data_IF_675006052310
#
_entry.id   IF_675006052310
#
_cell.length_a   1.000
_cell.length_b   1.000
_cell.length_c   1.000
_cell.angle_alpha   90.00
_cell.angle_beta   90.00
_cell.angle_gamma   90.00
#
_symmetry.space_group_name_H-M   'P 1'
#
loop_
_entity.id
_entity.type
_entity.pdbx_description
1 polymer ?
#
# COMPACT_ATOMS: atom_id res chain seq x y z
N UNK A 1 -8.92 52.25 9.99
CA UNK A 1 -7.55 51.01 9.67
C UNK A 1 -8.13 50.17 8.75
N UNK A 2 -8.49 51.32 6.90
CA UNK A 2 -9.07 51.03 6.09
C UNK A 2 -8.41 51.59 4.54
N UNK A 3 -6.97 51.67 4.66
CA UNK A 3 -6.02 52.91 4.06
C UNK A 3 -4.76 51.98 3.54
N UNK A 4 -5.11 50.59 3.39
CA UNK A 4 -4.07 49.69 2.94
C UNK A 4 -4.27 48.96 1.50
N UNK A 5 -5.19 49.02 1.39
CA UNK A 5 -5.66 48.47 0.17
C UNK A 5 -5.52 49.13 -1.27
N UNK A 6 -4.97 50.00 -1.51
CA UNK A 6 -4.89 51.10 -2.09
C UNK A 6 -3.50 51.19 -3.07
N UNK A 7 -2.58 50.53 -2.97
CA UNK A 7 -1.52 51.18 -3.41
C UNK A 7 -0.89 49.37 -4.48
N UNK A 8 -1.65 49.07 -4.71
CA UNK A 8 -0.85 48.32 -6.23
C UNK A 8 -1.55 47.98 -7.39
N UNK A 9 -2.74 49.46 -7.66
CA UNK A 9 -3.81 48.47 -9.25
C UNK A 9 -3.52 50.10 -9.87
N UNK A 10 -1.84 50.28 -10.33
CA UNK A 10 -1.94 51.18 -11.14
C UNK A 10 -0.52 50.52 -12.13
N UNK A 11 -0.54 49.48 -12.88
CA UNK A 11 0.41 49.62 -13.77
C UNK A 11 0.13 48.33 -14.50
N UNK A 12 -1.32 48.64 -15.39
CA UNK A 12 -1.77 48.13 -16.45
C UNK A 12 -2.35 49.29 -17.21
N UNK A 13 -1.49 49.90 -18.27
CA UNK A 13 -1.82 49.82 -19.66
C UNK A 13 -0.56 50.48 -20.50
N UNK A 14 -0.52 49.47 -21.44
CA UNK A 14 0.09 49.63 -22.54
C UNK A 14 1.40 50.02 -22.86
N UNK A 15 1.87 48.62 -23.64
CA UNK A 15 3.31 49.07 -24.53
C UNK A 15 3.20 47.69 -25.50
N UNK A 16 2.68 47.88 -26.52
CA UNK A 16 2.42 47.21 -27.84
C UNK A 16 2.71 45.37 -27.48
N UNK A 17 1.85 45.15 -28.24
CA UNK A 17 1.83 43.53 -28.91
C UNK A 17 3.31 43.59 -29.77
N UNK A 18 3.55 42.07 -29.77
CA UNK A 18 4.44 41.62 -30.56
C UNK A 18 4.24 40.09 -30.26
N UNK A 19 3.99 39.51 -31.06
CA UNK A 19 4.23 37.52 -30.69
C UNK A 19 3.31 37.42 -30.23
N UNK A 20 2.10 36.76 -30.67
CA UNK A 20 1.29 35.05 -29.83
C UNK A 20 1.91 34.02 -30.44
N UNK A 21 3.49 33.54 -29.56
CA UNK A 21 3.86 32.02 -29.73
C UNK A 21 2.74 31.82 -29.28
N UNK A 22 2.67 30.23 -29.71
CA UNK A 22 1.95 29.41 -30.07
C UNK A 22 1.74 29.08 -28.16
N UNK A 23 0.29 27.70 -27.77
CA UNK A 23 0.15 27.68 -26.41
C UNK A 23 1.66 26.80 -26.03
N UNK A 24 2.57 27.28 -25.42
CA UNK A 24 3.47 26.14 -25.09
C UNK A 24 2.85 24.54 -24.54
N UNK A 25 2.85 23.24 -25.60
CA UNK A 25 2.09 22.85 -25.80
C UNK A 25 2.70 22.11 -24.08
N UNK A 26 2.21 22.07 -22.83
CA UNK A 26 2.89 21.79 -21.75
C UNK A 26 3.13 20.25 -21.50
N UNK A 27 4.95 20.43 -21.87
CA UNK A 27 5.04 19.75 -22.30
C UNK A 27 4.99 18.30 -20.30
N UNK A 28 4.42 17.11 -20.67
CA UNK A 28 4.88 16.61 -19.55
C UNK A 28 6.00 16.63 -18.63
N UNK A 29 5.71 16.88 -17.68
CA UNK A 29 6.81 16.88 -16.02
C UNK A 29 7.44 15.44 -16.75
N UNK A 30 7.19 14.54 -16.94
CA UNK A 30 7.78 13.00 -17.01
C UNK A 30 7.69 12.90 -18.47
N UNK A 31 8.71 12.02 -19.41
CA UNK A 31 8.96 11.53 -20.63
C UNK A 31 7.43 11.34 -21.14
N UNK A 32 7.13 11.28 -22.61
CA UNK A 32 5.80 10.49 -22.79
C UNK A 32 5.55 9.59 -22.19
N UNK A 33 6.11 8.16 -22.34
CA UNK A 33 6.06 7.01 -21.30
C UNK A 33 6.27 6.56 -19.93
N UNK A 34 6.78 7.68 -19.20
CA UNK A 34 6.85 7.61 -17.70
C UNK A 34 5.41 8.38 -16.83
N UNK A 35 5.50 7.29 -16.10
CA UNK A 35 4.10 7.84 -14.99
C UNK A 35 4.93 8.86 -13.75
N UNK A 36 4.28 9.32 -13.07
CA UNK A 36 4.46 10.34 -12.15
C UNK A 36 4.49 9.46 -10.72
N UNK A 37 5.14 9.18 -10.28
CA UNK A 37 5.12 8.51 -8.45
C UNK A 37 5.30 9.54 -7.82
N UNK A 38 4.38 9.69 -6.42
CA UNK A 38 5.18 10.19 -5.29
C UNK A 38 6.66 9.68 -4.62
N UNK A 39 7.00 10.91 -4.53
CA UNK A 39 8.06 10.86 -3.97
C UNK A 39 8.22 11.23 -1.93
N UNK A 40 7.43 12.10 -1.84
CA UNK A 40 6.98 13.06 -0.67
C UNK A 40 5.50 12.78 -0.54
N UNK A 41 4.91 11.81 0.54
CA UNK A 41 3.43 12.08 0.95
C UNK A 41 2.92 12.63 2.86
N UNK A 42 2.63 13.96 2.70
CA UNK A 42 1.52 14.10 4.35
C UNK A 42 1.17 13.28 4.50
N UNK A 43 0.57 12.21 5.77
CA UNK A 43 -0.81 11.99 6.54
C UNK A 43 -1.29 13.17 7.07
N UNK A 44 -2.47 13.58 6.82
CA UNK A 44 -3.49 14.37 7.57
C UNK A 44 -4.38 13.58 7.97
N UNK A 45 -4.83 14.18 9.02
CA UNK A 45 -5.92 13.89 9.84
C UNK A 45 -7.17 14.60 9.46
N UNK A 46 -8.31 14.40 9.45
CA UNK A 46 -9.42 14.84 8.94
C UNK A 46 -10.33 14.03 9.85
N UNK A 47 -11.34 15.00 10.60
CA UNK A 47 -12.35 14.77 11.10
C UNK A 47 -13.95 14.93 10.54
N UNK A 48 -14.37 13.51 10.03
CA UNK A 48 -15.53 13.23 9.18
C UNK A 48 -16.63 12.85 9.99
N UNK A 49 -17.58 13.15 9.61
CA UNK A 49 -18.99 12.78 10.40
C UNK A 49 -19.18 11.39 10.99
N UNK A 50 -18.71 10.33 10.34
CA UNK A 50 -18.63 8.86 10.32
C UNK A 50 -17.06 8.72 11.39
N UNK A 51 -16.22 9.52 11.80
CA UNK A 51 -15.34 9.42 12.31
C UNK A 51 -13.55 10.49 11.84
N UNK A 52 -12.88 10.17 12.67
CA UNK A 52 -11.57 10.57 12.22
C UNK A 52 -10.90 9.51 10.95
N UNK A 53 -10.33 10.96 9.85
CA UNK A 53 -9.99 9.65 8.60
C UNK A 53 -8.65 10.22 8.24
N UNK A 54 -7.51 8.93 8.21
CA UNK A 54 -6.21 9.61 7.42
C UNK A 54 -6.15 9.55 6.10
N UNK A 55 -5.80 10.86 5.98
CA UNK A 55 -5.72 10.85 3.78
C UNK A 55 -4.14 11.38 3.74
N UNK A 56 -3.70 10.74 2.77
CA UNK A 56 -2.38 11.05 2.25
C UNK A 56 -2.40 11.58 1.02
N UNK A 57 -1.78 13.32 1.52
CA UNK A 57 -1.35 14.34 0.49
C UNK A 57 -0.24 14.36 -0.29
N UNK A 58 0.00 13.86 -1.63
CA UNK A 58 1.05 13.97 -2.05
C UNK A 58 1.40 15.39 -2.11
N UNK A 59 2.90 15.61 -1.40
CA UNK A 59 3.58 17.08 -1.68
C UNK A 59 4.96 17.11 -2.81
N UNK A 60 5.52 15.93 -3.09
CA UNK A 60 6.22 15.57 -4.67
C UNK A 60 6.02 14.42 -4.79
N UNK A 61 6.37 14.88 -6.12
CA UNK A 61 6.52 13.21 -6.94
C UNK A 61 8.12 13.58 -8.27
N UNK A 62 8.61 12.28 -8.33
CA UNK A 62 8.98 11.98 -9.05
C UNK A 62 8.95 11.08 -10.56
N UNK A 63 9.85 11.25 -11.46
CA UNK A 63 9.17 10.35 -12.84
C UNK A 63 9.75 8.91 -12.69
N UNK A 64 8.84 7.99 -12.73
CA UNK A 64 8.87 6.76 -12.68
C UNK A 64 10.45 6.26 -13.22
N UNK A 65 11.17 5.28 -12.12
CA UNK A 65 12.85 5.17 -12.78
C UNK A 65 12.64 3.56 -13.15
N UNK A 66 12.92 3.37 -14.92
CA UNK A 66 13.15 1.88 -15.18
C UNK A 66 13.33 0.84 -14.21
N UNK A 67 13.16 0.04 -13.61
CA UNK A 67 13.66 -1.02 -12.53
C UNK A 67 13.55 -2.13 -12.70
N UNK A 68 14.78 -3.22 -13.77
CA UNK A 68 14.51 -4.12 -14.70
C UNK A 68 14.07 -5.49 -13.48
N UNK A 69 14.27 -5.21 -12.59
CA UNK A 69 14.41 -6.01 -11.21
C UNK A 69 12.94 -5.45 -10.22
N UNK A 70 12.49 -6.36 -9.30
CA UNK A 70 11.72 -6.14 -8.49
C UNK A 70 12.51 -5.52 -6.95
N UNK A 71 12.02 -4.16 -6.97
CA UNK A 71 13.20 -3.83 -5.51
C UNK A 71 12.35 -3.10 -4.63
N UNK A 72 12.92 -2.96 -3.27
CA UNK A 72 12.16 -2.48 -2.33
C UNK A 72 12.73 -0.47 -2.72
N UNK A 73 11.47 0.39 -2.68
CA UNK A 73 12.31 1.44 -3.33
C UNK A 73 11.63 2.50 -1.82
N UNK A 74 12.34 3.71 -1.44
CA UNK A 74 11.78 4.24 -0.21
C UNK A 74 10.20 5.20 -0.73
N UNK A 75 9.85 5.16 0.00
CA UNK A 75 8.49 6.04 0.07
C UNK A 75 8.04 6.86 1.14
N UNK A 76 8.56 8.22 1.45
CA UNK A 76 8.15 9.11 2.46
C UNK A 76 7.36 9.17 3.36
N UNK A 77 6.95 9.15 3.98
CA UNK A 77 5.47 9.96 4.86
C UNK A 77 5.76 10.36 6.15
N UNK A 78 5.29 11.72 6.03
CA UNK A 78 5.38 13.08 6.94
C UNK A 78 4.20 12.87 7.70
N UNK A 79 4.22 12.52 8.97
CA UNK A 79 2.87 12.10 10.15
C UNK A 79 3.24 13.75 10.96
N UNK A 80 1.60 13.83 11.27
CA UNK A 80 1.63 14.89 12.24
C UNK A 80 2.58 16.27 11.93
N UNK A 81 2.33 16.27 10.68
CA UNK A 81 3.28 17.73 10.04
C UNK A 81 2.75 18.91 10.84
N UNK A 82 3.53 19.76 10.94
CA UNK A 82 3.49 20.96 11.99
C UNK A 82 2.98 20.75 13.01
N UNK A 83 3.44 20.21 14.13
CA UNK A 83 2.84 19.82 15.60
C UNK A 83 4.66 19.15 15.83
N UNK A 84 4.61 19.20 17.06
CA UNK A 84 6.30 18.80 17.84
C UNK A 84 6.09 17.55 17.77
N UNK A 85 5.11 16.76 17.13
CA UNK A 85 5.30 15.01 16.95
C UNK A 85 5.66 15.12 15.55
N UNK A 86 6.01 15.90 14.84
CA UNK A 86 6.36 15.55 13.46
C UNK A 86 7.28 14.82 13.40
N UNK A 87 6.93 13.64 12.43
CA UNK A 87 7.91 12.80 12.12
C UNK A 87 8.19 12.20 10.52
N UNK A 88 9.28 11.96 10.11
CA UNK A 88 8.91 11.68 8.58
C UNK A 88 9.52 9.81 8.88
N UNK A 89 9.04 8.94 7.92
CA UNK A 89 9.18 7.77 8.24
C UNK A 89 9.62 7.04 6.57
N UNK A 90 10.18 6.62 6.20
CA UNK A 90 9.80 5.91 5.23
C UNK A 90 9.58 4.40 5.28
N UNK A 91 8.02 4.30 4.92
CA UNK A 91 7.64 3.37 4.91
C UNK A 91 7.47 2.24 4.02
N UNK A 92 8.15 3.04 2.76
CA UNK A 92 8.61 1.63 1.98
C UNK A 92 7.79 1.45 0.84
N UNK A 93 8.34 0.88 -0.49
CA UNK A 93 7.37 0.97 -1.43
C UNK A 93 7.89 -0.42 -2.54
N UNK A 94 7.13 -1.36 -3.08
CA UNK A 94 7.89 -1.91 -4.36
C UNK A 94 7.81 -1.55 -5.42
N UNK A 95 8.42 -1.96 -6.27
CA UNK A 95 9.06 -0.92 -7.75
C UNK A 95 9.35 -1.63 -8.47
N UNK A 96 9.22 -1.78 -9.68
CA UNK A 96 9.33 -2.62 -10.96
C UNK A 96 8.90 -2.04 -12.28
N UNK A 97 9.35 -1.48 -13.28
CA UNK A 97 9.01 -1.04 -14.43
C UNK A 97 8.79 -2.19 -15.26
N UNK A 98 7.57 -1.97 -16.15
CA UNK A 98 6.61 -2.79 -16.96
C UNK A 98 7.40 -4.26 -17.57
N UNK A 99 6.81 -5.37 -17.35
CA UNK A 99 7.27 -6.69 -18.20
C UNK A 99 7.19 -7.41 -16.94
N UNK A 100 6.43 -7.48 -15.89
CA UNK A 100 6.04 -8.80 -14.72
C UNK A 100 5.92 -9.53 -15.95
N UNK A 101 6.50 -11.36 -15.85
CA UNK A 101 5.51 -11.97 -16.13
C UNK A 101 4.45 -12.29 -16.26
N UNK A 102 3.47 -12.82 -17.22
CA UNK A 102 2.23 -12.73 -16.92
C UNK A 102 1.30 -13.53 -15.75
N UNK A 103 0.37 -12.36 -14.81
CA UNK A 103 0.33 -13.00 -13.41
C UNK A 103 0.88 -12.82 -12.26
N UNK A 104 2.36 -12.35 -12.43
CA UNK A 104 2.88 -11.38 -11.22
C UNK A 104 3.10 -10.49 -11.16
N UNK A 105 3.30 -9.83 -9.91
CA UNK A 105 3.29 -7.89 -9.67
C UNK A 105 4.33 -8.14 -8.32
N UNK A 106 4.91 -7.16 -8.97
CA UNK A 106 6.16 -6.65 -7.94
C UNK A 106 5.23 -6.03 -6.03
N UNK A 107 5.47 -6.81 -4.84
CA UNK A 107 5.02 -6.49 -4.33
C UNK A 107 5.72 -6.91 -2.86
N UNK A 108 4.99 -6.49 -1.63
CA UNK A 108 5.94 -6.50 -0.54
C UNK A 108 5.73 -8.36 0.04
N UNK A 109 6.84 -8.70 0.60
CA UNK A 109 6.52 -10.07 1.27
C UNK A 109 6.98 -10.15 2.75
N UNK A 110 7.98 -8.76 2.99
CA UNK A 110 8.51 -8.99 4.24
C UNK A 110 8.29 -7.32 4.91
N UNK A 111 7.75 -6.89 5.73
CA UNK A 111 7.31 -6.17 6.63
C UNK A 111 7.84 -6.08 8.01
N UNK A 112 8.23 -4.78 8.75
CA UNK A 112 8.94 -4.31 10.29
C UNK A 112 8.00 -3.40 10.54
N UNK A 113 8.26 -2.83 11.75
CA UNK A 113 7.33 -1.79 12.24
C UNK A 113 7.98 -0.17 12.89
N UNK A 114 7.88 0.73 12.57
CA UNK A 114 8.16 2.10 12.97
C UNK A 114 7.01 2.63 13.84
N UNK A 115 8.14 3.30 15.44
CA UNK A 115 6.95 3.77 16.56
C UNK A 115 7.01 5.47 15.53
N UNK A 116 5.62 6.17 15.64
CA UNK A 116 5.09 6.90 15.81
C UNK A 116 5.23 7.76 16.79
N UNK A 117 5.68 8.81 17.83
CA UNK A 117 5.18 9.23 18.88
C UNK A 117 4.13 10.14 18.32
N UNK A 118 2.49 10.50 19.02
CA UNK A 118 1.67 11.29 18.72
C UNK A 118 0.83 11.78 20.10
N UNK A 119 0.13 12.57 20.22
CA UNK A 119 -0.29 13.35 21.41
C UNK A 119 -0.94 12.47 22.49
N UNK A 120 -1.77 11.39 21.57
CA UNK A 120 -2.34 10.48 22.77
C UNK A 120 -1.82 8.95 23.04
N UNK A 121 -0.13 9.11 22.37
CA UNK A 121 0.62 7.44 23.01
C UNK A 121 1.41 6.97 21.36
N UNK A 122 1.90 6.25 21.69
CA UNK A 122 2.83 5.78 20.38
C UNK A 122 2.04 5.19 19.37
N UNK A 123 1.93 5.58 18.53
CA UNK A 123 1.42 4.23 16.97
C UNK A 123 2.40 3.47 16.47
N UNK A 124 2.34 2.32 15.79
CA UNK A 124 2.85 1.27 15.10
C UNK A 124 2.39 1.66 13.39
N UNK A 125 3.58 2.07 12.87
CA UNK A 125 3.14 2.16 11.41
C UNK A 125 3.91 0.85 10.89
N UNK A 126 3.04 0.34 10.02
CA UNK A 126 4.14 -1.33 9.20
C UNK A 126 4.46 -0.32 8.12
N UNK A 127 6.53 -1.41 7.75
CA UNK A 127 7.17 -0.43 6.96
C UNK A 127 7.11 -1.83 5.83
N UNK A 128 7.80 -1.84 4.80
CA UNK A 128 8.30 -2.72 4.01
C UNK A 128 9.42 -2.78 3.53
N UNK A 129 9.99 -4.22 4.17
CA UNK A 129 11.92 -4.48 4.10
C UNK A 129 12.02 -4.92 2.97
N UNK A 130 11.19 -6.40 2.05
CA UNK A 130 11.32 -6.74 1.34
C UNK A 130 10.41 -6.90 0.18
N UNK A 131 10.89 -6.94 -1.07
CA UNK A 131 9.78 -6.89 -2.44
C UNK A 131 10.47 -7.75 -3.25
N UNK A 132 9.34 -8.80 -3.68
CA UNK A 132 9.29 -10.03 -4.18
C UNK A 132 8.29 -9.99 -5.71
N UNK A 133 8.73 -10.63 -6.79
CA UNK A 133 7.99 -11.11 -7.67
C UNK A 133 6.93 -11.84 -6.73
N UNK A 134 5.47 -11.98 -6.83
CA UNK A 134 4.58 -12.79 -6.56
C UNK A 134 3.40 -13.24 -7.47
N UNK A 135 2.42 -13.99 -7.43
CA UNK A 135 1.10 -13.70 -8.15
C UNK A 135 0.32 -13.02 -7.19
N UNK A 136 -0.93 -12.81 -7.95
CA UNK A 136 -1.70 -11.41 -7.59
C UNK A 136 -2.54 -11.11 -6.08
N UNK A 137 -2.27 -13.17 -5.76
CA UNK A 137 -2.73 -13.63 -4.34
C UNK A 137 -1.68 -14.47 -3.64
N UNK A 138 -1.14 -13.93 -2.71
CA UNK A 138 -0.24 -14.41 -1.78
C UNK A 138 -0.14 -14.13 -0.67
N UNK A 139 0.52 -15.55 0.09
CA UNK A 139 0.62 -15.39 1.90
C UNK A 139 1.79 -14.80 2.20
N UNK A 140 1.64 -13.60 3.18
CA UNK A 140 2.92 -12.95 3.63
C UNK A 140 2.61 -13.86 5.14
N UNK A 141 4.11 -13.57 5.84
CA UNK A 141 4.15 -14.15 6.84
C UNK A 141 3.32 -13.40 8.30
N UNK A 142 2.95 -13.91 9.27
CA UNK A 142 2.52 -12.87 10.19
C UNK A 142 2.33 -13.73 11.65
N UNK A 143 3.31 -12.84 12.36
CA UNK A 143 3.65 -14.09 13.85
C UNK A 143 2.56 -13.55 14.89
N UNK A 144 2.01 -14.14 15.49
CA UNK A 144 1.15 -14.29 16.73
C UNK A 144 1.71 -15.15 17.88
N UNK A 145 1.36 -14.46 18.81
CA UNK A 145 2.10 -15.08 20.20
C UNK A 145 1.51 -15.61 21.09
N UNK A 146 1.87 -16.56 21.47
CA UNK A 146 0.77 -17.55 22.17
C UNK A 146 1.63 -17.90 23.67
N UNK A 147 1.16 -18.04 24.91
CA UNK A 147 1.62 -18.97 25.77
C UNK A 147 1.46 -20.45 26.09
N UNK A 148 2.30 -21.14 26.02
CA UNK A 148 2.16 -22.17 25.86
C UNK A 148 3.36 -23.05 27.16
N UNK A 149 2.36 -24.15 27.72
CA UNK A 149 2.59 -24.57 28.82
C UNK A 149 3.65 -25.95 28.74
N UNK A 150 4.63 -25.90 28.64
CA UNK A 150 5.83 -27.23 28.65
C UNK A 150 5.90 -27.91 29.75
N UNK A 151 6.08 -29.47 29.60
CA UNK A 151 6.30 -29.84 30.59
C UNK A 151 7.49 -31.12 30.76
N UNK A 152 8.28 -30.49 31.08
CA UNK A 152 9.47 -31.46 30.86
C UNK A 152 9.57 -32.55 32.05
N UNK A 153 10.81 -34.07 31.47
CA UNK A 153 10.69 -35.10 32.30
C UNK A 153 10.59 -34.98 33.74
N UNK A 154 11.09 -34.18 33.98
CA UNK A 154 11.66 -33.75 35.76
C UNK A 154 10.55 -33.65 36.40
N UNK A 155 9.52 -33.16 35.58
CA UNK A 155 8.02 -33.01 36.29
C UNK A 155 8.06 -31.31 36.37
N UNK A 156 9.22 -30.84 36.11
CA UNK A 156 9.18 -29.13 36.26
C UNK A 156 7.78 -28.59 34.84
N UNK A 157 6.99 -27.66 35.51
CA UNK A 157 6.42 -27.35 34.26
C UNK A 157 6.78 -26.10 34.27
N UNK A 158 7.02 -25.32 32.98
CA UNK A 158 7.35 -23.92 32.82
C UNK A 158 6.58 -23.22 31.37
N UNK A 159 5.93 -21.87 31.85
CA UNK A 159 5.43 -21.21 30.49
C UNK A 159 6.37 -20.65 29.96
N UNK A 160 6.07 -20.76 28.50
CA UNK A 160 6.86 -20.44 27.12
C UNK A 160 5.81 -19.37 26.22
N UNK A 161 6.50 -18.82 25.94
CA UNK A 161 5.84 -17.64 24.79
C UNK A 161 6.43 -18.61 23.38
N UNK A 162 5.50 -19.16 22.75
CA UNK A 162 5.29 -19.10 21.44
C UNK A 162 4.94 -18.66 20.43
N UNK A 163 5.76 -18.46 19.20
CA UNK A 163 5.84 -17.54 18.48
C UNK A 163 4.95 -19.01 17.07
N UNK A 164 3.72 -18.32 16.48
CA UNK A 164 3.47 -18.71 15.60
C UNK A 164 3.10 -18.36 14.25
N UNK A 165 3.90 -18.37 12.82
CA UNK A 165 3.36 -17.59 11.95
C UNK A 165 2.36 -18.14 11.23
N UNK A 166 1.06 -17.33 12.19
CA UNK A 166 -0.15 -17.43 11.13
C UNK A 166 -0.42 -17.49 9.62
N UNK A 167 0.02 -16.32 9.80
CA UNK A 167 0.47 -15.92 7.82
C UNK A 167 -1.21 -15.35 7.66
N UNK A 168 -0.90 -14.22 6.46
CA UNK A 168 -1.82 -13.25 5.78
C UNK A 168 -2.04 -13.89 4.61
N UNK A 169 -3.16 -13.62 4.06
CA UNK A 169 -3.79 -13.75 2.36
C UNK A 169 -3.35 -12.21 2.04
N UNK A 170 -2.80 -11.39 0.98
CA UNK A 170 -2.81 -10.07 0.35
C UNK A 170 -2.54 -10.30 -1.07
N UNK A 171 -3.40 -9.67 -1.69
CA UNK A 171 -3.29 -9.02 -3.28
C UNK A 171 -4.56 -8.73 -3.36
N UNK A 172 -4.54 -8.38 -4.80
CA UNK A 172 -5.99 -8.31 -5.28
C UNK A 172 -6.01 -9.36 -6.71
N UNK A 173 -7.38 -9.34 -6.49
CA UNK A 173 -7.86 -10.73 -7.53
C UNK A 173 -8.96 -10.01 -8.53
N UNK A 174 -8.24 -10.06 -9.42
CA UNK A 174 -8.50 -9.35 -10.99
C UNK A 174 -8.95 -10.48 -11.41
N UNK A 175 -10.91 -10.93 -11.56
CA UNK A 175 -11.64 -11.46 -12.69
C UNK A 175 -11.99 -10.33 -13.64
N UNK A 176 -10.64 -10.51 -14.79
CA UNK A 176 -11.10 -9.13 -16.23
C UNK A 176 -12.44 -9.30 -16.26
N UNK A 177 -13.02 -8.31 -16.64
CA UNK A 177 -13.87 -7.95 -17.48
C UNK A 177 -13.99 -9.14 -18.33
N UNK A 178 -15.22 -10.32 -18.53
CA UNK A 178 -15.21 -10.53 -19.87
C UNK A 178 -16.21 -10.13 -20.69
N UNK A 179 -15.37 -10.20 -22.11
CA UNK A 179 -15.91 -9.79 -23.21
C UNK A 179 -17.31 -10.48 -23.45
N UNK A 180 -18.43 -9.59 -23.52
CA UNK A 180 -19.85 -10.48 -24.07
C UNK A 180 -20.08 -10.38 -25.65
N UNK A 181 -19.52 -9.08 -25.71
CA UNK A 181 -20.04 -8.77 -27.43
C UNK A 181 -18.59 -7.91 -27.60
N UNK A 182 -17.92 -8.77 -28.81
CA UNK A 182 -16.70 -8.34 -29.66
C UNK A 182 -17.10 -7.59 -30.94
N UNK A 183 -16.58 -6.58 -31.34
CA UNK A 183 -17.11 -6.17 -32.82
C UNK A 183 -16.58 -6.91 -34.06
N UNK A 184 -17.54 -6.89 -34.74
CA UNK A 184 -17.27 -8.26 -35.72
C UNK A 184 -16.27 -7.82 -36.93
N UNK A 185 -15.96 -6.60 -36.73
CA UNK A 185 -15.16 -5.71 -37.66
C UNK A 185 -13.24 -5.71 -36.94
N UNK A 186 -13.31 -5.49 -35.63
CA UNK A 186 -12.17 -5.78 -34.83
C UNK A 186 -12.72 -6.16 -33.64
N UNK A 187 -11.72 -7.54 -33.36
CA UNK A 187 -11.94 -8.84 -32.65
C UNK A 187 -11.47 -8.40 -31.09
N UNK A 188 -10.31 -7.61 -31.07
CA UNK A 188 -9.62 -6.25 -30.06
C UNK A 188 -10.84 -5.58 -29.44
N UNK A 189 -11.68 -4.96 -30.07
CA UNK A 189 -12.70 -4.12 -29.65
C UNK A 189 -13.84 -4.02 -29.06
N UNK A 190 -14.23 -4.31 -27.43
CA UNK A 190 -15.46 -5.44 -27.26
C UNK A 190 -16.47 -4.09 -26.76
N UNK A 191 -17.54 -4.57 -27.43
CA UNK A 191 -18.36 -3.27 -27.12
C UNK A 191 -19.23 -3.15 -26.07
N UNK A 192 -19.13 -4.85 -25.29
CA UNK A 192 -20.48 -5.19 -24.06
C UNK A 192 -19.53 -5.33 -23.38
N UNK A 193 -19.20 -4.91 -22.06
CA UNK A 193 -18.06 -5.86 -20.78
C UNK A 193 -19.13 -6.37 -20.05
N UNK A 194 -19.18 -7.35 -19.48
CA UNK A 194 -19.52 -7.67 -18.50
C UNK A 194 -18.54 -7.85 -17.25
N UNK A 195 -19.10 -7.16 -15.90
CA UNK A 195 -18.44 -7.13 -14.80
C UNK A 195 -17.96 -8.17 -14.25
N UNK A 196 -16.51 -8.55 -13.74
CA UNK A 196 -15.92 -9.66 -13.43
C UNK A 196 -16.56 -9.78 -12.42
N UNK A 197 -17.23 -11.05 -12.19
CA UNK A 197 -17.72 -11.48 -10.50
C UNK A 197 -16.37 -10.94 -9.55
N UNK A 198 -17.05 -10.46 -8.48
CA UNK A 198 -16.24 -9.82 -7.65
C UNK A 198 -15.73 -11.25 -7.12
N UNK A 199 -13.49 -10.70 -7.00
CA UNK A 199 -13.32 -12.05 -6.35
C UNK A 199 -12.23 -11.50 -5.18
N UNK A 200 -11.45 -12.33 -4.39
CA UNK A 200 -11.02 -12.17 -3.45
C UNK A 200 -10.22 -13.30 -3.09
N UNK A 201 -8.84 -12.86 -2.58
CA UNK A 201 -7.64 -13.14 -2.47
C UNK A 201 -8.54 -13.70 -0.52
N UNK A 202 -8.28 -15.18 -0.92
CA UNK A 202 -8.70 -15.81 0.31
C UNK A 202 -7.61 -16.96 1.02
N UNK A 203 -7.90 -17.33 2.08
CA UNK A 203 -6.65 -18.72 2.52
C UNK A 203 -7.80 -19.98 2.32
N UNK A 204 -7.13 -21.01 2.18
CA UNK A 204 -7.34 -21.96 1.05
C UNK A 204 -6.73 -23.24 1.91
N UNK A 205 -5.53 -23.28 1.88
CA UNK A 205 -4.28 -24.02 3.05
C UNK A 205 -4.13 -23.87 4.20
N UNK A 206 -4.74 -24.82 5.37
CA UNK A 206 -3.92 -24.56 6.61
C UNK A 206 -3.44 -25.92 7.15
N UNK A 207 -2.55 -25.52 7.84
CA UNK A 207 -1.66 -26.26 9.31
C UNK A 207 -1.93 -25.63 10.36
N UNK A 208 -2.18 -26.99 11.22
CA UNK A 208 -2.87 -26.78 12.84
C UNK A 208 -1.61 -27.09 13.74
N UNK A 209 -1.39 -25.91 14.57
CA UNK A 209 -0.58 -25.67 15.59
C UNK A 209 -1.34 -26.11 16.97
N UNK A 210 -1.00 -27.03 17.91
CA UNK A 210 -1.78 -27.67 18.84
C UNK A 210 -1.13 -27.91 19.75
N UNK A 211 -0.76 -26.97 21.16
CA UNK A 211 -0.66 -26.68 21.92
C UNK A 211 -1.11 -26.74 23.49
N UNK A 212 -0.53 -26.86 24.63
CA UNK A 212 -1.46 -26.39 26.23
C UNK A 212 -0.63 -25.05 26.18
N UNK A 213 -2.24 -24.32 26.97
CA UNK A 213 -2.30 -23.20 27.31
C UNK A 213 -1.61 -22.71 28.41
N UNK A 214 -1.61 -22.24 29.42
CA UNK A 214 -0.98 -21.62 30.49
C UNK A 214 -2.49 -22.14 31.18
N UNK A 215 -3.84 -22.95 31.15
CA UNK A 215 -4.89 -23.36 31.65
C UNK A 215 -4.72 -25.02 31.83
N UNK A 216 -4.00 -24.98 31.13
CA UNK A 216 -3.69 -26.80 30.84
C UNK A 216 -4.49 -27.28 30.01
N UNK A 217 -5.56 -26.32 28.51
CA UNK A 217 -6.31 -26.91 27.67
C UNK A 217 -5.39 -27.00 26.79
N UNK A 218 -6.18 -27.86 25.55
CA UNK A 218 -5.43 -27.57 23.91
C UNK A 218 -5.64 -26.54 23.35
N UNK A 219 -5.20 -25.83 23.02
CA UNK A 219 -4.95 -24.69 21.83
C UNK A 219 -5.02 -25.16 21.15
N UNK A 220 -5.82 -24.92 19.79
CA UNK A 220 -5.53 -25.13 18.59
C UNK A 220 -5.80 -23.85 17.25
N UNK A 221 -4.90 -23.65 16.82
CA UNK A 221 -4.11 -22.68 15.99
C UNK A 221 -3.97 -22.81 14.96
N UNK A 222 -5.01 -22.36 13.59
CA UNK A 222 -4.66 -22.70 12.31
C UNK A 222 -3.40 -21.58 11.83
N UNK A 223 -2.48 -21.98 11.15
CA UNK A 223 -1.45 -21.12 10.01
C UNK A 223 -1.95 -21.52 7.98
N UNK A 224 -2.49 -20.37 7.99
CA UNK A 224 -2.39 -20.87 6.37
C UNK A 224 -1.24 -20.71 5.99
N UNK A 225 -0.94 -21.70 5.07
CA UNK A 225 -0.51 -22.00 3.65
C UNK A 225 -0.33 -22.02 2.42
N UNK A 226 -1.56 -21.67 2.10
CA UNK A 226 -1.54 -21.06 0.63
C UNK A 226 -3.17 -20.19 0.89
N UNK A 227 -2.94 -18.84 -0.51
CA UNK A 227 -3.91 -18.37 -0.51
C UNK A 227 -4.41 -18.37 -2.21
N UNK A 228 -5.78 -18.08 -2.13
CA UNK A 228 -6.59 -17.95 -4.25
C UNK A 228 -7.08 -17.16 -4.21
N UNK A 229 -7.14 -17.03 -5.23
CA UNK A 229 -8.61 -16.09 -5.92
C UNK A 229 -9.61 -16.79 -5.75
N UNK A 230 -11.25 -16.52 -4.85
CA UNK A 230 -12.04 -17.23 -5.11
C UNK A 230 -13.11 -16.09 -5.39
N UNK A 231 -14.20 -16.40 -6.29
CA UNK A 231 -15.24 -15.75 -5.92
C UNK A 231 -16.23 -15.49 -4.59
N UNK A 232 -16.60 -14.50 -4.30
CA UNK A 232 -17.36 -14.23 -3.14
C UNK A 232 -18.92 -14.63 -3.46
#
# INVERSE_FOLDING_TARGET
MLEFIRSKKLRMRGAAAADIGEPLRQLPSCGMSQVCQPAGMRVDRMLLFEGPREVEVIEECHCEIKLTQCIRVPALKTYYSETPYETVIDVGGCSRSKGSPEGFSCVPTKFDSAWVETPNKVDLVQTVVACELKESCYRVPYIEYYYELVQYPEGVREERLKEIDVGRCLGGCTTGNRCLLRNPTDPENCQLWSEGQSSSCVPQGYESHSFFNQHGQIRTVLAITSCVCSAI
#
